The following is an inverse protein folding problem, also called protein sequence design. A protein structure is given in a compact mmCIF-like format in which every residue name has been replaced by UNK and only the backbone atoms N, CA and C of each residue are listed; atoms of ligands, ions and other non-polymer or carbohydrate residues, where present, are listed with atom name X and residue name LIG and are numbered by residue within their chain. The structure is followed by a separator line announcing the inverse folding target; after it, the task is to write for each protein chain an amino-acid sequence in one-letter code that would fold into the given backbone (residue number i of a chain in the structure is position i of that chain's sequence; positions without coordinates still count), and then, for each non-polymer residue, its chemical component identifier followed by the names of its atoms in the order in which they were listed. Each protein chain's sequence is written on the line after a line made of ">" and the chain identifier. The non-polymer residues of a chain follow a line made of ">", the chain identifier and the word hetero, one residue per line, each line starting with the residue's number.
data_IF_095913066577
#
_entry.id   IF_095913066577
#
_cell.length_a   1.000
_cell.length_b   1.000
_cell.length_c   1.000
_cell.angle_alpha   90.00
_cell.angle_beta   90.00
_cell.angle_gamma   90.00
#
_symmetry.space_group_name_H-M   'P 1'
#
loop_
_entity.id
_entity.type
_entity.pdbx_description
1 polymer ?
#
# COMPACT_ATOMS: atom_id res chain seq x y z
N UNK A 1 8.55 14.38 3.61
CA UNK A 1 7.51 13.59 3.53
C UNK A 1 7.26 12.42 2.38
N UNK A 2 7.73 11.26 2.68
CA UNK A 2 7.80 10.16 1.64
C UNK A 2 6.17 9.75 1.26
N UNK A 3 6.21 9.94 -0.12
CA UNK A 3 4.77 9.44 -0.84
C UNK A 3 5.23 8.21 -1.51
N UNK A 4 3.99 7.39 -1.68
CA UNK A 4 4.16 6.34 -2.23
C UNK A 4 2.87 6.33 -3.17
N UNK A 5 2.86 6.79 -4.70
CA UNK A 5 2.20 6.08 -5.72
C UNK A 5 1.43 5.09 -6.14
N UNK A 6 0.28 4.50 -6.15
CA UNK A 6 0.06 2.85 -6.43
C UNK A 6 -0.93 3.10 -7.48
N UNK A 7 -0.71 2.72 -8.90
CA UNK A 7 -0.82 2.84 -10.38
C UNK A 7 -1.88 1.91 -10.20
N UNK A 8 -3.13 2.07 -11.63
CA UNK A 8 -3.78 0.30 -11.90
C UNK A 8 -5.41 1.36 -12.56
N UNK A 9 -5.63 0.46 -13.57
CA UNK A 9 -7.01 0.48 -14.17
C UNK A 9 -7.68 0.75 -13.82
N UNK A 10 -8.20 0.61 -12.58
CA UNK A 10 -9.79 1.30 -12.29
C UNK A 10 -9.13 1.90 -10.27
N UNK A 11 -9.63 3.02 -9.84
CA UNK A 11 -9.81 3.43 -8.75
C UNK A 11 -9.80 1.93 -7.70
N UNK A 12 -10.59 1.27 -7.97
CA UNK A 12 -10.64 -0.28 -6.91
C UNK A 12 -9.29 -1.46 -6.91
N UNK A 13 -9.41 -1.45 -8.34
CA UNK A 13 -7.71 -1.97 -8.44
C UNK A 13 -6.77 -1.55 -7.64
N UNK A 14 -6.27 -0.33 -7.45
CA UNK A 14 -5.75 0.64 -6.77
C UNK A 14 -6.16 0.76 -5.60
N UNK A 15 -6.89 0.76 -4.77
CA UNK A 15 -7.11 0.68 -3.17
C UNK A 15 -7.09 -0.40 -2.67
N UNK A 16 -7.47 -1.60 -3.89
CA UNK A 16 -7.17 -3.27 -3.15
C UNK A 16 -5.67 -3.48 -3.15
N UNK A 17 -4.79 -2.86 -4.13
CA UNK A 17 -3.29 -3.07 -4.31
C UNK A 17 -2.62 -2.19 -3.25
N UNK A 18 -3.56 -1.13 -2.62
CA UNK A 18 -3.06 0.03 -1.40
C UNK A 18 -3.00 -1.09 -0.54
N UNK A 19 -3.82 -1.80 -0.06
CA UNK A 19 -4.46 -2.41 1.20
C UNK A 19 -3.75 -3.51 1.16
N UNK A 20 -3.48 -4.67 0.35
CA UNK A 20 -2.26 -5.47 0.19
C UNK A 20 -0.65 -5.39 0.37
N UNK A 21 -0.42 -4.14 0.27
CA UNK A 21 0.60 -3.62 0.57
C UNK A 21 0.70 -2.83 2.09
N UNK A 22 -0.23 -3.16 3.18
CA UNK A 22 -0.61 -2.22 4.27
C UNK A 22 -1.34 -0.87 4.32
N UNK A 23 -1.62 -0.30 3.39
CA UNK A 23 -2.24 1.17 3.46
C UNK A 23 -3.41 0.70 3.85
N UNK A 24 -4.08 1.10 5.15
CA UNK A 24 -5.45 1.06 5.79
C UNK A 24 -6.37 2.25 5.62
N UNK A 25 -5.66 3.50 5.71
CA UNK A 25 -6.10 5.01 4.97
C UNK A 25 -6.64 4.72 3.70
N UNK A 26 -7.41 5.83 3.74
CA UNK A 26 -7.81 6.22 2.39
C UNK A 26 -6.39 6.99 1.77
N UNK A 27 -6.14 7.26 0.60
CA UNK A 27 -5.27 8.40 0.00
C UNK A 27 -5.48 9.88 0.07
N UNK A 28 -4.53 10.29 -0.03
CA UNK A 28 -4.81 11.64 0.37
C UNK A 28 -4.65 12.59 -1.05
N UNK A 29 -4.37 11.77 -2.02
CA UNK A 29 -4.72 12.31 -3.22
C UNK A 29 -5.24 11.43 -4.32
N UNK A 30 -5.76 11.10 -5.23
CA UNK A 30 -6.84 10.60 -6.54
C UNK A 30 -6.46 11.46 -7.64
N UNK A 31 -6.06 10.55 -8.79
CA UNK A 31 -5.80 11.51 -10.31
C UNK A 31 -6.16 10.32 -11.18
N UNK A 32 -6.72 10.49 -12.06
CA UNK A 32 -6.73 9.80 -13.77
C UNK A 32 -6.02 10.72 -14.08
N UNK A 33 -4.71 10.07 -14.72
CA UNK A 33 -3.93 10.61 -16.08
C UNK A 33 -4.38 9.75 -17.28
N UNK A 34 -4.03 10.86 -18.53
CA UNK A 34 -4.21 11.56 -19.56
C UNK A 34 -4.57 10.12 -20.42
N UNK A 35 -3.49 8.84 -19.94
CA UNK A 35 -3.71 7.51 -20.52
C UNK A 35 -4.75 6.84 -19.77
N UNK A 36 -5.47 6.92 -19.34
CA UNK A 36 -6.38 6.71 -18.52
C UNK A 36 -6.24 5.69 -17.02
N UNK A 37 -5.14 5.50 -16.42
CA UNK A 37 -4.41 4.82 -15.73
C UNK A 37 -5.20 5.88 -14.61
N UNK A 38 -5.19 5.28 -13.07
CA UNK A 38 -5.43 5.72 -11.78
C UNK A 38 -4.41 5.74 -10.95
N UNK A 39 -4.33 6.83 -10.43
CA UNK A 39 -3.02 7.08 -9.26
C UNK A 39 -3.58 7.39 -8.17
N UNK A 40 -3.17 6.72 -7.13
CA UNK A 40 -3.70 6.74 -5.59
C UNK A 40 -2.36 7.04 -4.94
N UNK A 41 -2.76 8.40 -4.16
CA UNK A 41 -1.12 8.80 -3.27
C UNK A 41 -1.02 8.71 -2.01
N UNK A 42 -0.07 7.45 -1.40
CA UNK A 42 -0.39 7.53 -0.14
C UNK A 42 0.98 7.84 1.01
N UNK A 43 0.80 8.41 2.09
CA UNK A 43 1.75 8.80 2.85
C UNK A 43 2.73 7.45 3.23
N UNK A 44 4.19 7.11 3.32
CA UNK A 44 4.86 6.03 3.47
C UNK A 44 4.80 6.01 5.46
N UNK A 45 4.42 7.34 5.55
CA UNK A 45 4.14 6.62 7.40
C UNK A 45 2.63 5.85 7.59
N UNK A 46 1.87 6.22 6.51
CA UNK A 46 0.32 5.13 6.97
C UNK A 46 0.70 3.62 6.23
N UNK A 47 1.90 3.33 5.63
CA UNK A 47 2.02 1.99 5.84
C UNK A 47 2.15 1.09 7.07
N UNK A 48 1.57 -0.01 6.99
CA UNK A 48 1.83 -0.77 8.23
C UNK A 48 2.80 -1.83 7.63
N UNK A 49 3.57 -2.36 8.86
CA UNK A 49 4.07 -3.51 8.09
C UNK A 49 3.02 -4.45 7.73
N UNK A 50 3.27 -4.92 6.17
CA UNK A 50 2.21 -5.97 5.96
C UNK A 50 2.23 -7.58 6.88
N UNK A 51 1.03 -7.80 7.07
CA UNK A 51 0.98 -9.23 7.96
C UNK A 51 1.54 -10.24 7.23
N UNK A 52 2.43 -10.50 5.83
CA UNK A 52 2.75 -11.58 5.90
C UNK A 52 4.57 -11.27 6.18
N UNK A 53 4.85 -9.89 6.43
CA UNK A 53 5.82 -9.97 7.20
C UNK A 53 6.48 -9.73 8.33
N UNK A 54 5.21 -9.91 9.23
CA UNK A 54 5.00 -10.27 10.62
C UNK A 54 5.30 -11.69 10.98
N UNK A 55 4.97 -13.04 10.53
CA UNK A 55 4.95 -14.31 10.39
C UNK A 55 6.10 -14.49 9.91
N UNK A 56 6.92 -14.40 8.94
CA UNK A 56 8.60 -14.97 8.92
C UNK A 56 9.23 -14.59 10.69
N UNK A 57 8.96 -13.46 10.91
CA UNK A 57 9.71 -12.92 12.72
C UNK A 57 9.49 -14.05 13.79
N UNK A 58 8.45 -14.16 13.91
CA UNK A 58 8.00 -14.74 15.05
C UNK A 58 8.90 -15.90 15.19
N UNK A 59 8.79 -16.85 13.97
CA UNK A 59 9.05 -18.37 13.62
C UNK A 59 10.86 -18.24 14.31
N UNK A 60 11.34 -17.26 14.13
CA UNK A 60 13.11 -17.24 14.72
C UNK A 60 13.31 -17.10 15.97
N UNK A 61 12.29 -17.03 16.62
CA UNK A 61 12.34 -16.39 18.20
C UNK A 61 12.13 -17.24 19.10
N UNK A 62 12.12 -19.01 18.67
CA UNK A 62 11.43 -19.90 19.48
C UNK A 62 12.97 -21.11 19.07
N UNK A 63 14.21 -20.47 18.78
CA UNK A 63 15.31 -21.55 18.87
C UNK A 63 16.32 -20.95 18.87
N UNK A 64 17.03 -20.29 20.19
CA UNK A 64 18.33 -20.05 21.08
C UNK A 64 18.22 -20.13 22.50
#
# INVERSE_FOLDING_TARGET
>A
MITLPIIGRSPAAVISRARMLGFECWPYRAERRANGAWVHYYRKADQKAPAWFTATNSLRAEVS
#
